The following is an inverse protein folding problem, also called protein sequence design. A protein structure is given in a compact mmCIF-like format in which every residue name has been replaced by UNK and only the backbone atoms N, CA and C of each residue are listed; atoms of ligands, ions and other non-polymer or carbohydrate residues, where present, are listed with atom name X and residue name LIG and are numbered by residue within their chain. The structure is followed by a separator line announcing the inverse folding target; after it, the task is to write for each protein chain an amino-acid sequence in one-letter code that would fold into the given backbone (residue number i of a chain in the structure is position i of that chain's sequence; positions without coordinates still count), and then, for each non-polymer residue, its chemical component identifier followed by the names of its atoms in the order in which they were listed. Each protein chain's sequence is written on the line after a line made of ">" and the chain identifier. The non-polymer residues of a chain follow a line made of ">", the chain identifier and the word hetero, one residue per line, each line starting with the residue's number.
data_IF_531470012009
#
_entry.id   IF_531470012009
#
_cell.length_a   1.000
_cell.length_b   1.000
_cell.length_c   1.000
_cell.angle_alpha   90.00
_cell.angle_beta   90.00
_cell.angle_gamma   90.00
#
_symmetry.space_group_name_H-M   'P 1'
#
loop_
_entity.id
_entity.type
_entity.pdbx_description
1 polymer ?
#
# COMPACT_ATOMS: atom_id res chain seq x y z
N UNK A 1 5.25 -5.45 8.20
CA UNK A 1 3.89 -6.52 7.90
C UNK A 1 3.42 -6.50 9.36
N UNK A 2 4.02 -6.10 10.58
CA UNK A 2 3.34 -6.14 11.85
C UNK A 2 2.99 -4.91 11.91
N UNK A 3 3.02 -3.89 11.06
CA UNK A 3 3.11 -2.54 11.71
C UNK A 3 1.55 -2.03 11.90
N UNK A 4 0.28 -2.91 11.39
CA UNK A 4 -1.25 -2.76 11.72
C UNK A 4 -1.46 -3.46 13.18
N UNK A 5 -1.11 -4.65 13.44
CA UNK A 5 -0.75 -5.23 14.67
C UNK A 5 -0.06 -4.43 15.73
N UNK A 6 1.09 -3.88 15.63
CA UNK A 6 1.76 -2.99 17.03
C UNK A 6 0.81 -2.02 17.47
N UNK A 7 0.19 -1.16 16.25
CA UNK A 7 -0.48 -0.04 16.19
C UNK A 7 -2.07 -0.46 17.09
N UNK A 8 -2.56 -1.58 17.11
CA UNK A 8 -3.75 -2.23 17.71
C UNK A 8 -3.61 -3.06 18.70
N UNK A 9 -2.12 -3.23 19.14
CA UNK A 9 -1.89 -4.12 20.30
C UNK A 9 -2.40 -5.47 20.42
N UNK A 10 -2.40 -5.99 18.97
CA UNK A 10 -3.12 -7.20 18.72
C UNK A 10 -1.48 -8.27 18.13
N UNK A 11 -0.83 -8.28 18.52
CA UNK A 11 0.29 -8.63 18.24
C UNK A 11 0.62 -10.38 18.87
N UNK A 12 0.39 -11.18 17.92
CA UNK A 12 0.47 -13.00 18.24
C UNK A 12 -0.97 -13.16 18.72
N UNK A 13 -2.18 -12.26 18.60
CA UNK A 13 -3.13 -13.05 18.83
C UNK A 13 -4.00 -13.16 17.32
N UNK A 14 -3.41 -13.13 16.32
CA UNK A 14 -4.56 -13.65 15.04
C UNK A 14 -3.52 -14.48 14.09
N UNK A 15 -4.25 -15.07 13.52
CA UNK A 15 -3.60 -15.86 12.38
C UNK A 15 -4.22 -15.64 11.19
N UNK A 16 -2.99 -14.83 10.59
CA UNK A 16 -3.22 -14.61 8.52
C UNK A 16 -3.48 -15.21 7.52
N UNK A 17 -4.04 -15.70 7.12
CA UNK A 17 -4.18 -16.79 6.22
C UNK A 17 -4.54 -15.34 4.29
N UNK A 18 -3.47 -15.43 3.71
CA UNK A 18 -3.83 -14.60 2.31
C UNK A 18 -3.62 -15.23 1.11
N UNK A 19 -3.99 -15.05 -0.38
CA UNK A 19 -3.67 -15.43 -1.23
C UNK A 19 -3.63 -14.02 -2.17
N UNK A 20 -2.73 -13.98 -2.92
CA UNK A 20 -2.45 -12.62 -3.48
C UNK A 20 -1.72 -12.99 -4.84
N UNK A 21 -2.06 -12.45 -5.83
CA UNK A 21 -1.73 -12.91 -7.23
C UNK A 21 -1.41 -11.60 -8.10
N UNK A 22 -0.66 -11.56 -8.48
CA UNK A 22 0.08 -10.42 -9.71
C UNK A 22 0.74 -9.31 -8.11
N UNK A 23 1.01 -8.50 -8.85
CA UNK A 23 2.29 -7.43 -9.28
C UNK A 23 3.58 -8.11 -8.46
N UNK A 24 4.60 -7.22 -7.94
CA UNK A 24 5.51 -7.43 -7.41
C UNK A 24 5.97 -7.87 -5.55
N UNK A 25 6.89 -7.92 -5.26
CA UNK A 25 7.62 -8.34 -4.09
C UNK A 25 6.73 -6.94 -2.65
N UNK A 26 7.13 -5.94 -3.30
CA UNK A 26 6.93 -4.48 -2.44
C UNK A 26 5.68 -4.66 -2.28
N UNK A 27 4.87 -4.61 -3.90
CA UNK A 27 3.36 -4.16 -3.77
C UNK A 27 2.28 -5.11 -3.27
N UNK A 28 2.78 -6.53 -3.15
CA UNK A 28 2.07 -7.58 -2.38
C UNK A 28 2.10 -7.23 -0.85
N UNK A 29 3.32 -6.87 -0.57
CA UNK A 29 3.36 -6.62 0.44
C UNK A 29 2.48 -5.69 1.21
N UNK A 30 2.34 -4.36 0.62
CA UNK A 30 1.79 -3.17 0.40
C UNK A 30 0.35 -3.30 0.48
N UNK A 31 -0.42 -4.46 -0.63
CA UNK A 31 -1.64 -5.24 -0.47
C UNK A 31 -1.98 -5.80 0.20
N UNK A 32 -0.96 -6.74 1.34
CA UNK A 32 -1.45 -7.13 1.96
C UNK A 32 -1.53 -6.46 3.28
N UNK A 33 -0.67 -5.61 4.22
CA UNK A 33 -0.85 -4.84 5.28
C UNK A 33 -2.62 -4.33 4.85
N UNK A 34 -2.74 -3.46 4.07
CA UNK A 34 -4.36 -2.83 3.96
C UNK A 34 -5.03 -3.78 3.86
N UNK A 35 -4.83 -5.17 3.41
CA UNK A 35 -6.24 -6.80 3.74
C UNK A 35 -6.39 -6.79 5.74
N UNK A 36 -5.07 -6.69 6.23
CA UNK A 36 -5.03 -6.81 7.55
C UNK A 36 -5.46 -5.90 7.76
N UNK A 37 -4.94 -4.56 7.95
CA UNK A 37 -5.90 -3.34 8.96
C UNK A 37 -7.15 -3.14 7.96
N UNK A 38 -8.09 -3.52 6.77
CA UNK A 38 -9.10 -3.61 6.84
C UNK A 38 -10.18 -4.63 7.77
N UNK A 39 -9.21 -5.67 8.05
CA UNK A 39 -9.84 -6.88 8.31
C UNK A 39 -9.61 -6.51 10.29
N UNK A 40 -8.86 -5.95 10.23
CA UNK A 40 -8.86 -5.69 12.29
C UNK A 40 -10.16 -4.76 12.18
N UNK A 41 -10.19 -3.46 11.36
CA UNK A 41 -11.21 -2.44 11.46
C UNK A 41 -12.16 -3.18 11.57
N UNK A 42 -12.87 -4.14 10.81
CA UNK A 42 -14.32 -4.70 10.53
C UNK A 42 -14.11 -5.73 11.99
N UNK A 43 -13.19 -6.55 12.76
CA UNK A 43 -13.28 -6.70 13.83
C UNK A 43 -14.23 -5.82 15.01
N UNK A 44 -13.16 -4.98 15.27
CA UNK A 44 -13.38 -3.62 16.36
C UNK A 44 -13.01 -2.45 15.37
N UNK A 45 -14.69 -1.89 14.80
CA UNK A 45 -14.66 -0.92 14.52
C UNK A 45 -13.97 0.47 14.90
N UNK A 46 -15.33 0.89 16.59
CA UNK A 46 -14.47 1.41 17.42
C UNK A 46 -13.41 1.89 17.96
N UNK A 47 -13.06 1.00 18.40
CA UNK A 47 -11.43 1.27 19.30
C UNK A 47 -10.19 1.31 18.14
N UNK A 48 -10.45 0.53 17.04
CA UNK A 48 -9.46 0.15 16.49
C UNK A 48 -9.59 1.34 15.04
N UNK A 49 -10.41 2.12 14.53
CA UNK A 49 -10.72 2.71 13.37
C UNK A 49 -9.99 4.34 13.59
N UNK A 50 -10.04 4.98 15.22
CA UNK A 50 -9.46 6.25 15.06
C UNK A 50 -7.89 6.03 15.20
N UNK A 51 -7.04 4.53 15.32
CA UNK A 51 -5.48 4.32 15.47
C UNK A 51 -5.09 4.17 14.22
N UNK A 52 -5.65 3.25 13.17
CA UNK A 52 -5.63 2.82 12.09
C UNK A 52 -5.54 3.77 11.38
N UNK A 53 -6.96 4.95 11.47
CA UNK A 53 -7.07 5.87 10.76
C UNK A 53 -5.89 6.99 10.71
N UNK A 54 -5.36 7.69 11.86
CA UNK A 54 -4.30 8.04 12.04
C UNK A 54 -2.81 7.88 11.90
N UNK A 55 -2.88 6.52 11.70
CA UNK A 55 -1.61 5.70 11.05
C UNK A 55 -1.49 5.51 9.96
N UNK A 56 -2.61 6.34 8.76
CA UNK A 56 -2.65 6.02 7.76
C UNK A 56 -2.65 4.56 6.73
N UNK A 57 -3.23 3.63 7.55
CA UNK A 57 -3.23 2.43 7.62
C UNK A 57 -4.79 1.86 6.19
N UNK A 58 -5.34 2.42 6.53
CA UNK A 58 -6.78 2.57 5.80
C UNK A 58 -6.50 2.99 4.34
N UNK A 59 -6.22 4.06 4.05
CA UNK A 59 -6.00 4.75 3.09
C UNK A 59 -5.26 3.52 1.60
N UNK A 60 -5.73 3.61 0.62
CA UNK A 60 -5.41 2.69 -0.70
C UNK A 60 -3.75 3.56 -1.16
N UNK A 61 -2.82 3.54 -1.28
CA UNK A 61 -1.51 4.04 -2.23
C UNK A 61 -2.64 4.18 -3.47
N UNK A 62 -2.47 5.50 -4.20
CA UNK A 62 -2.63 5.41 -5.23
C UNK A 62 -1.55 5.82 -6.30
N UNK A 63 -0.42 5.70 -6.01
CA UNK A 63 0.65 5.60 -7.27
C UNK A 63 0.75 4.69 -7.95
N UNK A 64 0.42 4.70 -9.07
CA UNK A 64 0.79 3.63 -10.33
C UNK A 64 1.53 3.94 -11.42
N UNK A 65 2.43 3.40 -12.04
CA UNK A 65 3.73 3.82 -13.44
C UNK A 65 2.77 4.69 -13.91
N UNK A 66 3.31 5.45 -13.99
CA UNK A 66 2.93 6.72 -15.59
C UNK A 66 3.55 5.84 -16.89
N UNK A 67 2.42 6.41 -17.68
CA UNK A 67 2.20 5.88 -19.05
C UNK A 67 3.76 6.63 -19.71
N UNK A 68 4.37 5.68 -20.87
CA UNK A 68 5.32 6.82 -22.15
C UNK A 68 4.62 7.60 -22.68
N UNK A 69 5.07 8.71 -22.88
CA UNK A 69 4.49 9.71 -24.14
C UNK A 69 5.10 9.68 -24.88
N UNK A 70 4.52 10.25 -26.27
CA UNK A 70 5.25 10.35 -27.77
C UNK A 70 6.32 11.30 -27.54
N UNK A 71 7.22 10.79 -28.46
CA UNK A 71 8.29 11.51 -28.10
C UNK A 71 9.43 11.78 -26.87
N UNK A 72 9.20 11.42 -25.98
CA UNK A 72 9.82 11.21 -24.47
C UNK A 72 10.53 9.22 -24.76
N UNK A 73 11.67 9.62 -23.73
CA UNK A 73 12.31 8.50 -23.70
C UNK A 73 11.75 7.22 -22.59
N UNK A 74 11.24 7.67 -21.76
CA UNK A 74 10.54 7.44 -20.67
C UNK A 74 8.95 8.57 -20.25
N UNK A 75 8.20 7.94 -19.34
CA UNK A 75 7.35 8.76 -19.02
C UNK A 75 7.12 10.66 -18.58
N UNK A 76 8.44 10.55 -18.11
CA UNK A 76 8.76 12.17 -18.45
C UNK A 76 10.09 12.66 -19.04
N UNK A 77 10.72 11.58 -19.18
CA UNK A 77 12.53 12.06 -19.32
C UNK A 77 12.63 12.08 -20.79
N UNK A 78 13.02 13.49 -21.41
CA UNK A 78 13.10 13.82 -22.51
C UNK A 78 14.62 13.47 -23.26
N UNK A 79 14.56 13.42 -24.86
CA UNK A 79 15.83 13.38 -25.21
C UNK A 79 16.76 14.82 -24.72
N UNK A 80 18.15 14.25 -25.04
CA UNK A 80 18.63 15.69 -25.00
C UNK A 80 18.52 16.91 -25.44
N UNK A 81 18.04 17.88 -25.46
CA UNK A 81 17.95 18.90 -26.35
C UNK A 81 19.04 19.46 -26.46
N UNK A 82 19.46 20.00 -28.09
CA UNK A 82 20.63 20.72 -28.72
C UNK A 82 19.66 21.92 -29.50
N UNK A 83 20.37 23.28 -28.66
CA UNK A 83 20.11 24.77 -28.93
C UNK A 83 21.53 24.89 -30.12
N UNK A 84 20.92 25.07 -31.15
CA UNK A 84 21.81 25.59 -31.83
C UNK A 84 21.78 27.52 -31.97
#
# INVERSE_FOLDING_TARGET
>A
MNDPFTTTGAEGKFDVHARISGGGVSGQAGALRLGVARSLNQIDRDGNRPSLKKAGFLTRDPRAKERKKYGLKKARKASQYSKR
#
